data_IF_125219540409
#
_entry.id   IF_125219540409
#
_cell.length_a   1.000
_cell.length_b   1.000
_cell.length_c   1.000
_cell.angle_alpha   90.00
_cell.angle_beta   90.00
_cell.angle_gamma   90.00
#
_symmetry.space_group_name_H-M   'P 1'
#
loop_
_entity.id
_entity.type
_entity.pdbx_description
1 polymer ?
#
# COMPACT_ATOMS: atom_id res chain seq x y z
N UNK A 1 -2.39 -0.97 16.42
CA UNK A 1 -1.93 0.51 15.60
C UNK A 1 -2.91 -0.59 14.42
N UNK A 2 -3.44 0.63 13.74
CA UNK A 2 -4.13 0.45 12.43
C UNK A 2 -3.44 0.25 11.35
N UNK A 3 -3.84 -1.56 10.70
CA UNK A 3 -2.96 -1.92 9.37
C UNK A 3 -2.23 -0.65 8.54
N UNK A 4 -1.23 -0.69 8.46
CA UNK A 4 -0.11 0.42 7.52
C UNK A 4 -0.85 0.25 6.02
N UNK A 5 -1.21 -1.33 5.74
CA UNK A 5 -1.55 -1.58 4.44
C UNK A 5 -2.86 -1.01 4.36
N UNK A 6 -3.66 -0.97 4.93
CA UNK A 6 -4.80 -0.29 4.83
C UNK A 6 -5.11 1.01 4.79
N UNK A 7 -4.16 1.79 4.83
CA UNK A 7 -3.96 3.12 5.05
C UNK A 7 -3.74 3.62 3.94
N UNK A 8 -2.87 2.32 2.89
CA UNK A 8 -2.37 2.41 0.87
C UNK A 8 -3.60 2.24 0.53
N UNK A 9 -4.35 1.10 1.15
CA UNK A 9 -5.29 0.84 0.21
C UNK A 9 -6.85 1.68 0.17
N UNK A 10 -7.12 2.47 1.65
CA UNK A 10 -7.82 3.65 1.59
C UNK A 10 -7.16 4.83 0.91
N UNK A 11 -5.54 5.34 1.06
CA UNK A 11 -5.61 6.67 -0.01
C UNK A 11 -6.23 6.22 -1.75
N UNK A 12 -5.66 5.08 -2.02
CA UNK A 12 -5.92 4.66 -3.79
C UNK A 12 -7.63 4.48 -3.65
N UNK A 13 -8.37 3.90 -2.69
CA UNK A 13 -9.78 3.96 -2.72
C UNK A 13 -10.24 5.46 -2.98
N UNK A 14 -10.11 6.02 -2.10
CA UNK A 14 -10.48 7.84 -1.86
C UNK A 14 -10.54 7.81 -3.23
N UNK A 15 -8.96 8.12 -3.51
CA UNK A 15 -9.11 9.09 -5.52
C UNK A 15 -9.32 8.00 -6.54
N UNK A 16 -10.01 6.57 -6.56
CA UNK A 16 -11.10 6.47 -7.06
C UNK A 16 -12.53 6.42 -6.83
N UNK A 17 -13.17 7.22 -6.34
CA UNK A 17 -14.20 7.41 -5.61
C UNK A 17 -14.56 8.96 -6.86
N UNK A 18 -13.72 9.71 -6.83
CA UNK A 18 -13.97 11.13 -7.62
C UNK A 18 -14.51 10.87 -8.77
N UNK A 19 -16.04 11.78 -8.88
CA UNK A 19 -16.99 11.36 -9.38
C UNK A 19 -16.60 11.17 -11.27
N UNK A 20 -15.92 11.22 -11.94
CA UNK A 20 -15.48 10.90 -13.47
C UNK A 20 -14.94 9.89 -13.35
N UNK A 21 -13.78 9.58 -12.46
CA UNK A 21 -13.14 7.92 -12.29
C UNK A 21 -14.81 6.72 -12.18
N UNK A 22 -15.67 7.09 -10.93
CA UNK A 22 -16.24 6.47 -10.51
C UNK A 22 -17.78 5.99 -11.91
N UNK A 23 -17.65 7.40 -13.03
CA UNK A 23 -18.81 7.29 -13.91
C UNK A 23 -18.28 6.36 -14.87
N UNK A 24 -16.66 6.66 -15.51
CA UNK A 24 -15.79 5.53 -16.28
C UNK A 24 -16.15 4.32 -15.42
N UNK A 25 -15.79 3.98 -14.26
CA UNK A 25 -15.90 2.48 -13.61
C UNK A 25 -17.07 2.18 -14.32
N UNK A 26 -18.35 2.58 -13.82
CA UNK A 26 -19.65 2.05 -14.35
C UNK A 26 -19.91 1.22 -15.62
N UNK A 27 -19.35 2.23 -16.55
CA UNK A 27 -19.42 1.82 -17.81
C UNK A 27 -18.42 0.87 -17.86
N UNK A 28 -17.47 0.65 -17.62
CA UNK A 28 -16.57 -0.48 -17.60
C UNK A 28 -17.38 -2.01 -16.98
N UNK A 29 -17.64 -1.40 -16.05
CA UNK A 29 -18.49 -2.72 -15.30
C UNK A 29 -20.01 -3.66 -16.43
N UNK A 30 -20.33 -2.23 -16.63
CA UNK A 30 -21.54 -3.16 -17.55
C UNK A 30 -20.62 -3.61 -18.75
N UNK A 31 -19.88 -3.20 -19.93
CA UNK A 31 -19.65 -3.86 -20.57
C UNK A 31 -18.76 -5.52 -20.22
N UNK A 32 -18.23 -5.65 -19.02
CA UNK A 32 -17.76 -6.31 -18.31
C UNK A 32 -19.01 -7.64 -17.94
N UNK A 33 -19.90 -6.98 -16.95
CA UNK A 33 -21.06 -7.72 -17.06
C UNK A 33 -21.88 -7.97 -18.21
N UNK A 34 -21.66 -7.78 -18.91
CA UNK A 34 -22.09 -8.40 -20.57
C UNK A 34 -21.08 -9.60 -21.44
N UNK A 35 -19.84 -9.22 -20.79
CA UNK A 35 -18.61 -10.32 -21.45
C UNK A 35 -18.93 -11.23 -20.54
N UNK A 36 -19.87 -11.43 -19.25
CA UNK A 36 -19.75 -12.72 -18.59
C UNK A 36 -20.88 -13.38 -19.17
N UNK A 37 -21.73 -13.02 -19.88
CA UNK A 37 -22.58 -13.82 -20.59
C UNK A 37 -22.33 -15.24 -21.36
N UNK A 38 -23.31 -16.45 -21.70
CA UNK A 38 -22.54 -17.85 -21.73
C UNK A 38 -21.63 -17.74 -23.35
N UNK A 39 -22.30 -17.04 -23.94
CA UNK A 39 -21.99 -17.01 -25.23
C UNK A 39 -20.54 -16.37 -25.64
N UNK A 40 -20.37 -14.93 -24.71
CA UNK A 40 -19.60 -14.06 -24.91
C UNK A 40 -18.15 -14.93 -23.85
N UNK A 41 -18.44 -15.30 -22.89
CA UNK A 41 -17.51 -16.03 -22.00
C UNK A 41 -16.68 -17.32 -22.72
N UNK A 42 -17.94 -17.87 -23.26
CA UNK A 42 -17.25 -19.07 -24.24
C UNK A 42 -16.20 -18.60 -25.23
N UNK A 43 -16.61 -17.67 -26.12
CA UNK A 43 -15.34 -17.20 -26.53
C UNK A 43 -14.29 -16.56 -26.09
N UNK A 44 -14.50 -15.84 -24.76
CA UNK A 44 -13.32 -15.26 -24.62
C UNK A 44 -12.37 -16.68 -23.67
N UNK A 45 -12.73 -17.57 -23.21
CA UNK A 45 -12.30 -18.85 -22.62
C UNK A 45 -11.58 -19.65 -24.02
N UNK A 46 -12.02 -19.73 -25.19
CA UNK A 46 -11.74 -20.28 -26.37
C UNK A 46 -10.84 -19.59 -26.93
N UNK A 47 -11.13 -18.63 -27.18
CA UNK A 47 -9.86 -17.87 -28.04
C UNK A 47 -8.81 -17.11 -27.07
N UNK A 48 -8.98 -16.35 -26.00
CA UNK A 48 -8.28 -15.56 -25.25
C UNK A 48 -7.47 -16.44 -24.11
N UNK A 49 -8.39 -17.53 -23.75
CA UNK A 49 -8.04 -18.51 -22.44
C UNK A 49 -8.07 -17.40 -21.04
N UNK A 50 -8.43 -16.33 -20.88
CA UNK A 50 -9.22 -15.92 -20.12
C UNK A 50 -10.98 -15.84 -19.29
N UNK A 51 -10.89 -15.31 -18.47
CA UNK A 51 -12.37 -15.00 -18.18
C UNK A 51 -12.79 -13.73 -17.83
N UNK A 52 -13.52 -12.36 -18.35
CA UNK A 52 -13.80 -11.66 -17.85
C UNK A 52 -14.53 -11.42 -16.30
N UNK A 53 -13.31 -10.38 -15.39
CA UNK A 53 -13.32 -10.33 -14.10
C UNK A 53 -14.24 -9.05 -13.50
N UNK A 54 -15.30 -9.42 -12.94
CA UNK A 54 -16.37 -8.11 -12.23
C UNK A 54 -15.32 -7.72 -11.16
N UNK A 55 -14.83 -6.14 -10.73
CA UNK A 55 -14.81 -6.15 -9.48
C UNK A 55 -15.73 -5.96 -7.85
N UNK A 56 -14.71 -5.76 -7.00
CA UNK A 56 -15.74 -5.56 -5.85
C UNK A 56 -15.54 -4.50 -5.42
N UNK A 57 -16.46 -3.45 -5.64
CA UNK A 57 -16.05 -2.30 -5.41
C UNK A 57 -15.98 -1.62 -4.18
N UNK A 58 -15.43 -2.41 -2.81
CA UNK A 58 -15.30 -2.34 -1.77
C UNK A 58 -13.95 -2.20 -1.57
N UNK A 59 -13.52 -2.65 -2.59
CA UNK A 59 -12.01 -3.62 -3.16
C UNK A 59 -11.35 -3.09 -4.15
N UNK A 60 -10.24 -1.82 -4.24
CA UNK A 60 -9.56 -1.34 -5.31
C UNK A 60 -9.11 -2.31 -6.25
N UNK A 61 -8.45 -2.81 -5.45
CA UNK A 61 -7.36 -4.03 -6.51
C UNK A 61 -8.21 -4.93 -7.61
N UNK A 62 -9.60 -5.62 -7.05
CA UNK A 62 -10.37 -6.23 -8.03
C UNK A 62 -10.49 -4.80 -9.07
N UNK A 63 -10.67 -3.84 -8.82
CA UNK A 63 -11.11 -2.69 -10.20
C UNK A 63 -9.87 -2.96 -10.79
N UNK A 64 -8.90 -2.77 -10.34
CA UNK A 64 -7.50 -2.61 -11.47
C UNK A 64 -7.67 -4.06 -11.83
N UNK A 65 -7.66 -5.13 -11.72
CA UNK A 65 -7.65 -6.46 -12.31
C UNK A 65 -8.66 -6.54 -13.37
N UNK A 66 -9.82 -6.37 -12.97
CA UNK A 66 -10.98 -6.00 -14.08
C UNK A 66 -10.54 -5.24 -15.20
N UNK A 67 -10.09 -4.20 -14.94
CA UNK A 67 -9.85 -3.11 -15.82
C UNK A 67 -8.33 -4.16 -16.98
N UNK A 68 -7.74 -4.65 -16.23
CA UNK A 68 -6.97 -5.47 -16.95
C UNK A 68 -7.12 -6.25 -17.71
N UNK A 69 -7.84 -7.21 -17.31
CA UNK A 69 -9.00 -8.24 -17.96
C UNK A 69 -9.38 -7.65 -19.38
N UNK A 70 -10.22 -6.39 -18.77
CA UNK A 70 -11.21 -5.90 -20.28
C UNK A 70 -9.91 -5.47 -21.20
N UNK A 71 -8.55 -4.57 -20.89
CA UNK A 71 -7.99 -4.52 -21.75
C UNK A 71 -7.38 -5.86 -22.83
N UNK A 72 -7.19 -7.06 -22.31
CA UNK A 72 -6.66 -8.09 -22.91
C UNK A 72 -8.18 -8.45 -24.10
N UNK A 73 -9.16 -8.21 -23.23
CA UNK A 73 -10.33 -8.64 -24.11
C UNK A 73 -10.54 -7.63 -24.86
N UNK A 74 -10.64 -6.48 -25.03
CA UNK A 74 -10.45 -5.14 -26.23
C UNK A 74 -11.06 -5.80 -27.40
N UNK A 75 -10.48 -6.59 -27.96
CA UNK A 75 -10.46 -7.07 -29.55
C UNK A 75 -11.71 -8.06 -29.60
N UNK A 76 -12.56 -8.63 -28.59
CA UNK A 76 -14.03 -9.49 -28.42
C UNK A 76 -14.64 -8.19 -28.38
N UNK A 77 -14.26 -7.14 -27.59
CA UNK A 77 -15.56 -6.07 -27.52
C UNK A 77 -15.59 -5.37 -28.56
N UNK A 78 -14.90 -5.19 -29.37
CA UNK A 78 -14.76 -4.44 -30.84
C UNK A 78 -15.35 -5.64 -31.91
N UNK A 79 -15.65 -6.72 -31.72
CA UNK A 79 -16.09 -7.44 -32.17
C UNK A 79 -17.56 -7.55 -32.75
N UNK A 80 -17.98 -7.34 -31.05
CA UNK A 80 -19.29 -7.12 -30.79
C UNK A 80 -20.08 -5.88 -30.96
N UNK A 81 -18.77 -4.97 -30.84
CA UNK A 81 -19.39 -3.55 -30.74
C UNK A 81 -20.52 -3.08 -32.04
N UNK A 82 -20.62 -3.58 -33.00
CA UNK A 82 -21.67 -3.80 -34.30
C UNK A 82 -22.53 -3.89 -34.28
N UNK A 83 -23.04 -5.23 -32.73
CA UNK A 83 -24.08 -6.19 -32.58
C UNK A 83 -25.11 -5.06 -31.10
N UNK A 84 -23.84 -5.09 -30.38
CA UNK A 84 -24.55 -4.86 -29.29
C UNK A 84 -23.57 -3.18 -28.71
N UNK A 85 -24.59 -2.44 -28.39
CA UNK A 85 -23.68 -1.43 -28.43
C UNK A 85 -22.98 -0.96 -26.55
N UNK A 86 -23.55 -1.84 -26.38
CA UNK A 86 -22.90 -2.11 -24.78
C UNK A 86 -21.22 -2.33 -24.88
N UNK A 87 -20.79 -2.54 -26.10
CA UNK A 87 -19.67 -2.82 -25.89
C UNK A 87 -19.08 -2.01 -27.18
N UNK A 88 -19.58 -0.88 -27.44
CA UNK A 88 -19.02 0.25 -27.87
C UNK A 88 -18.60 0.91 -26.81
N UNK A 89 -16.98 1.40 -26.97
CA UNK A 89 -16.68 2.25 -25.90
C UNK A 89 -15.58 3.28 -27.33
N UNK A 90 -15.58 4.25 -26.77
CA UNK A 90 -14.79 5.02 -27.62
C UNK A 90 -13.72 4.70 -27.55
N UNK A 91 -12.69 5.27 -28.42
CA UNK A 91 -10.72 4.99 -28.49
C UNK A 91 -10.58 6.08 -27.34
N UNK A 92 -11.28 6.94 -27.12
CA UNK A 92 -10.18 7.95 -26.23
C UNK A 92 -10.62 7.15 -24.71
N UNK A 93 -11.80 6.07 -24.58
CA UNK A 93 -12.04 5.35 -23.42
C UNK A 93 -11.05 4.17 -23.04
N UNK A 94 -10.65 3.68 -24.38
CA UNK A 94 -9.43 2.81 -24.30
C UNK A 94 -8.04 3.17 -23.60
N UNK A 95 -8.18 4.44 -24.38
CA UNK A 95 -6.52 4.95 -24.20
C UNK A 95 -6.76 5.42 -22.66
N UNK A 96 -7.59 5.81 -21.92
CA UNK A 96 -7.81 6.13 -20.72
C UNK A 96 -7.72 5.01 -20.09
N UNK A 97 -9.17 4.11 -20.16
CA UNK A 97 -8.05 2.74 -19.79
C UNK A 97 -6.80 2.05 -19.35
N UNK A 98 -6.43 2.27 -20.82
CA UNK A 98 -5.01 1.88 -21.12
C UNK A 98 -4.05 2.39 -19.69
N UNK A 99 -3.67 3.84 -19.80
CA UNK A 99 -2.82 4.85 -19.20
C UNK A 99 -3.37 4.78 -17.59
N UNK A 100 -4.95 4.33 -17.09
CA UNK A 100 -5.19 4.13 -15.48
C UNK A 100 -4.44 2.54 -15.41
N UNK A 101 -4.59 1.72 -16.21
CA UNK A 101 -3.84 0.52 -15.74
C UNK A 101 -2.83 0.98 -15.39
N UNK A 102 -2.17 1.30 -16.64
CA UNK A 102 -0.63 1.36 -16.19
C UNK A 102 -0.15 2.17 -15.06
N UNK A 103 -1.13 3.41 -14.76
CA UNK A 103 -0.82 3.99 -13.43
C UNK A 103 -0.95 3.09 -12.24
N UNK A 104 -2.14 2.53 -12.50
CA UNK A 104 -2.32 1.70 -10.70
C UNK A 104 -1.32 0.08 -10.78
N UNK A 105 -0.88 0.00 -12.00
CA UNK A 105 0.00 -1.19 -11.65
C UNK A 105 1.40 -1.12 -10.77
N UNK A 106 1.54 0.09 -10.29
CA UNK A 106 2.71 -0.07 -9.28
C UNK A 106 1.99 -0.26 -8.16
N UNK A 107 0.92 0.73 -7.78
CA UNK A 107 0.28 0.90 -6.39
C UNK A 107 -0.10 -0.52 -6.42
N UNK A 108 -0.88 -1.28 -7.47
CA UNK A 108 -1.43 -2.61 -6.91
C UNK A 108 -0.37 -3.46 -6.32
N UNK A 109 0.85 -3.30 -7.25
CA UNK A 109 2.32 -4.47 -6.69
C UNK A 109 2.38 -4.21 -5.76
N UNK A 110 2.57 -2.82 -5.35
CA UNK A 110 2.90 -2.37 -4.19
C UNK A 110 2.08 -2.94 -2.77
N UNK A 111 1.14 -3.10 -3.19
CA UNK A 111 -0.35 -3.11 -2.11
C UNK A 111 0.23 -4.87 -1.51
N UNK A 112 0.12 -5.85 -3.08
CA UNK A 112 0.45 -7.09 -2.66
C UNK A 112 1.50 -7.42 -1.95
N UNK A 113 2.51 -6.45 -2.43
CA UNK A 113 4.24 -6.80 -2.11
C UNK A 113 3.57 -6.65 -0.39
N UNK A 114 3.41 -5.66 -0.37
CA UNK A 114 2.83 -5.21 1.21
C UNK A 114 2.16 -5.91 1.91
N UNK A 115 1.00 -6.55 1.54
CA UNK A 115 0.51 -7.68 2.44
C UNK A 115 0.73 -8.87 2.95
N UNK A 116 2.65 -9.19 2.62
CA UNK A 116 3.05 -10.14 3.06
C UNK A 116 3.28 -10.31 4.83
N UNK A 117 3.73 -10.97 5.28
CA UNK A 117 3.66 -11.44 6.60
C UNK A 117 4.45 -10.73 7.62
N UNK A 118 5.42 -10.71 6.70
CA UNK A 118 6.75 -10.17 7.51
C UNK A 118 7.06 -8.60 7.27
N UNK A 119 6.23 -7.71 7.11
CA UNK A 119 6.92 -6.29 6.47
C UNK A 119 6.75 -6.10 7.87
N UNK A 120 7.73 -5.21 7.60
CA UNK A 120 8.38 -4.40 8.46
C UNK A 120 7.55 -2.45 8.60
N UNK A 121 7.31 -1.70 9.64
CA UNK A 121 7.06 -0.34 9.32
C UNK A 121 8.10 0.09 8.72
N UNK A 122 9.52 0.47 8.77
CA UNK A 122 9.99 1.07 8.03
C UNK A 122 10.41 0.54 6.34
N UNK A 123 9.86 -0.98 5.67
CA UNK A 123 9.91 -1.22 4.86
C UNK A 123 8.16 -0.61 3.94
N UNK A 124 7.98 -1.02 5.12
CA UNK A 124 6.25 0.33 4.48
C UNK A 124 6.90 1.54 3.85
N UNK A 125 7.51 2.17 5.39
CA UNK A 125 7.67 3.94 4.93
C UNK A 125 8.76 3.15 3.38
N UNK A 126 9.34 2.66 3.12
CA UNK A 126 10.05 2.55 2.04
C UNK A 126 9.46 2.55 0.73
N UNK A 127 8.56 1.81 0.36
CA UNK A 127 8.13 1.60 -0.34
C UNK A 127 6.75 2.47 -0.44
N UNK A 128 5.92 3.16 0.16
CA UNK A 128 5.22 4.07 0.47
C UNK A 128 6.03 5.52 -0.15
N UNK A 129 7.37 5.52 0.28
CA UNK A 129 8.15 6.95 -0.44
C UNK A 129 8.22 6.22 -1.83
N UNK A 130 8.44 5.16 -2.15
CA UNK A 130 8.86 5.26 -3.37
C UNK A 130 7.64 5.38 -4.13
N UNK A 131 6.38 4.80 -3.64
CA UNK A 131 5.22 4.88 -4.63
C UNK A 131 4.94 6.43 -4.73
N UNK A 132 5.11 6.90 -3.62
CA UNK A 132 4.80 8.66 -3.90
C UNK A 132 5.39 9.46 -5.26
N UNK A 133 7.08 9.35 -4.99
CA UNK A 133 7.84 9.43 -6.06
C UNK A 133 7.41 9.40 -7.48
N UNK A 134 6.94 7.84 -7.51
CA UNK A 134 7.05 7.16 -8.89
C UNK A 134 5.35 8.29 -9.32
N UNK A 135 4.42 8.49 -8.47
CA UNK A 135 2.99 9.05 -8.40
C UNK A 135 3.46 10.63 -8.92
N UNK A 136 4.60 11.32 -8.47
CA UNK A 136 4.70 12.34 -8.57
C UNK A 136 5.39 12.50 -10.36
N UNK A 137 5.83 11.75 -10.60
CA UNK A 137 6.66 11.65 -12.18
C UNK A 137 6.02 11.46 -12.92
N UNK A 138 4.17 10.66 -12.41
CA UNK A 138 3.20 10.66 -13.69
C UNK A 138 2.85 11.67 -13.62
N UNK A 139 2.56 12.80 -14.59
CA UNK A 139 1.70 13.84 -14.61
C UNK A 139 -0.15 13.23 -14.69
N UNK A 140 -0.78 13.56 -14.48
CA UNK A 140 -2.57 13.31 -14.52
C UNK A 140 -2.99 13.46 -13.60
N UNK A 141 -4.23 13.77 -13.66
CA UNK A 141 -5.65 14.01 -12.60
C UNK A 141 -5.67 13.06 -11.88
N UNK A 142 -5.30 12.08 -12.37
CA UNK A 142 -5.48 10.31 -10.81
C UNK A 142 -4.55 10.18 -10.49
N UNK A 143 -3.28 10.73 -10.98
CA UNK A 143 -2.02 10.99 -10.22
C UNK A 143 -1.72 11.56 -9.41
N UNK A 144 -2.57 12.92 -9.56
CA UNK A 144 -2.07 13.86 -8.61
C UNK A 144 -3.20 13.22 -6.89
N UNK A 145 -4.39 13.07 -7.97
CA UNK A 145 -5.21 12.83 -6.71
C UNK A 145 -4.89 11.46 -5.82
N UNK A 146 -4.49 10.69 -6.27
CA UNK A 146 -3.77 9.45 -5.79
C UNK A 146 -2.57 10.05 -4.83
N UNK A 147 -1.83 10.77 -5.22
CA UNK A 147 -0.43 11.46 -4.45
C UNK A 147 -1.32 12.42 -3.04
N UNK A 148 -2.39 13.06 -3.29
CA UNK A 148 -3.22 13.89 -2.70
C UNK A 148 -3.62 13.09 -1.43
N UNK A 149 -4.43 12.20 -1.81
CA UNK A 149 -5.33 11.10 -0.78
C UNK A 149 -3.69 10.64 0.37
N UNK A 150 -2.69 10.08 -0.49
CA UNK A 150 -1.40 9.75 0.00
C UNK A 150 -1.05 10.46 1.20
N UNK A 151 -0.61 12.16 0.99
CA UNK A 151 -0.30 13.19 1.35
C UNK A 151 -0.92 13.19 2.65
N UNK A 152 -2.76 13.41 2.65
CA UNK A 152 -3.62 13.74 3.84
C UNK A 152 -3.23 11.97 4.61
N UNK A 153 -2.79 11.20 4.50
CA UNK A 153 -2.73 9.59 5.46
C UNK A 153 -1.45 9.62 5.81
N UNK A 154 -0.79 9.99 5.12
CA UNK A 154 0.94 10.10 5.79
C UNK A 154 0.99 11.27 6.83
N UNK A 155 0.27 12.20 6.84
CA UNK A 155 0.09 13.13 7.97
C UNK A 155 -0.01 12.59 9.25
N UNK A 156 -1.88 11.65 9.35
CA UNK A 156 -1.83 10.69 10.41
C UNK A 156 -0.77 10.16 10.79
N UNK A 157 -0.12 9.17 9.92
CA UNK A 157 1.05 7.78 9.88
C UNK A 157 2.06 8.99 10.56
N UNK A 158 2.46 9.82 10.39
CA UNK A 158 3.59 10.59 11.02
C UNK A 158 3.32 11.28 12.66
N UNK A 159 1.94 11.38 12.78
CA UNK A 159 1.37 12.03 14.12
C UNK A 159 1.80 11.05 15.20
N UNK A 160 1.59 9.32 15.19
CA UNK A 160 1.78 8.30 15.46
C UNK A 160 3.38 7.99 15.87
N UNK A 161 3.57 8.08 17.46
CA UNK A 161 4.70 7.89 17.86
C UNK A 161 5.18 6.64 17.79
N UNK A 162 4.24 5.94 18.01
CA UNK A 162 4.53 4.35 18.18
C UNK A 162 5.17 3.86 16.48
N UNK A 163 4.37 4.41 15.79
CA UNK A 163 4.67 3.95 13.99
C UNK A 163 6.08 4.72 13.99
N UNK A 164 6.70 6.04 14.57
CA UNK A 164 7.98 6.41 14.24
C UNK A 164 8.89 5.84 15.31
N UNK A 165 8.05 4.85 16.41
CA UNK A 165 9.34 4.86 17.09
C UNK A 165 9.83 2.72 16.36
N UNK A 166 9.07 2.64 16.09
CA UNK A 166 9.35 1.20 14.93
C UNK A 166 9.81 1.48 13.77
N UNK A 167 9.45 2.49 13.33
CA UNK A 167 10.73 2.51 12.04
C UNK A 167 12.02 3.04 12.34
N UNK A 168 12.60 3.85 13.48
CA UNK A 168 13.48 3.82 14.13
C UNK A 168 14.67 2.84 14.57
N UNK A 169 13.82 1.96 15.40
CA UNK A 169 14.68 0.82 15.53
C UNK A 169 15.03 -0.11 14.43
N UNK A 170 14.87 0.06 13.45
CA UNK A 170 15.11 -0.42 11.88
C UNK A 170 16.64 0.18 11.32
N UNK A 171 17.57 0.30 11.59
CA UNK A 171 18.40 0.63 10.96
C UNK A 171 18.48 0.96 9.49
N UNK A 172 17.94 0.13 8.87
CA UNK A 172 18.46 0.09 7.40
C UNK A 172 17.06 1.26 7.32
N UNK A 173 16.04 1.80 7.85
CA UNK A 173 14.71 3.13 7.61
C UNK A 173 15.02 3.74 8.50
N UNK A 174 15.73 4.19 9.40
CA UNK A 174 15.99 5.10 9.81
C UNK A 174 16.26 6.52 9.77
N UNK A 175 17.13 6.17 8.55
CA UNK A 175 17.81 7.45 7.74
C UNK A 175 16.57 8.00 6.98
N UNK A 176 15.17 7.39 7.10
CA UNK A 176 14.13 8.05 6.16
C UNK A 176 13.41 8.85 7.20
N UNK A 177 13.87 9.29 8.21
CA UNK A 177 12.92 9.61 9.18
C UNK A 177 14.01 11.05 9.13
N UNK A 178 12.75 12.26 9.28
CA UNK A 178 13.51 14.01 10.20
C UNK A 178 13.63 14.11 11.20
N UNK A 179 14.51 14.93 12.08
CA UNK A 179 15.67 14.97 12.75
C UNK A 179 14.18 15.15 13.98
N UNK A 180 13.11 15.61 13.52
CA UNK A 180 11.97 16.06 14.71
C UNK A 180 10.93 14.88 14.92
N UNK A 181 11.31 14.01 13.68
CA UNK A 181 10.71 12.76 14.06
C UNK A 181 11.23 11.62 14.51
N UNK A 182 12.47 12.00 14.13
CA UNK A 182 13.73 11.24 15.33
C UNK A 182 13.51 11.34 17.08
N UNK A 183 13.11 12.55 17.31
CA UNK A 183 13.05 13.14 18.69
C UNK A 183 11.70 12.12 19.49
N UNK A 184 10.87 12.35 18.46
CA UNK A 184 9.33 11.76 18.85
C UNK A 184 9.20 10.28 18.66
N UNK A 185 10.30 9.73 18.22
CA UNK A 185 10.14 8.43 17.79
C UNK A 185 11.12 7.89 19.03
N UNK A 186 12.50 8.37 19.95
CA UNK A 186 12.60 8.48 21.33
C UNK A 186 11.80 8.31 22.29
N UNK A 187 11.22 9.11 22.23
CA UNK A 187 10.03 9.76 23.18
C UNK A 187 8.72 8.53 23.00
N UNK A 188 8.91 7.70 22.22
CA UNK A 188 7.70 6.88 21.70
C UNK A 188 8.06 5.40 22.28
N UNK A 189 9.25 5.24 22.13
CA UNK A 189 10.40 4.73 22.51
C UNK A 189 9.91 3.78 23.98
N UNK A 190 10.35 5.11 25.05
CA UNK A 190 10.14 5.03 25.92
C UNK A 190 8.94 4.89 26.60
N UNK A 191 8.06 5.27 26.12
CA UNK A 191 6.45 5.31 26.25
C UNK A 191 6.15 3.54 26.20
N UNK A 192 6.65 3.09 25.34
CA UNK A 192 6.70 1.67 24.95
C UNK A 192 7.53 0.61 26.18
N UNK A 193 8.58 0.91 26.40
CA UNK A 193 9.25 0.75 27.58
C UNK A 193 8.50 0.62 29.18
N UNK A 194 8.02 1.96 29.43
CA UNK A 194 7.22 2.26 30.64
C UNK A 194 6.39 1.46 30.61
N UNK A 195 5.22 1.03 29.72
CA UNK A 195 4.32 0.22 29.71
C UNK A 195 4.33 -1.33 29.57
N UNK A 196 5.61 -1.37 28.85
CA UNK A 196 5.89 -3.36 29.05
C UNK A 196 6.55 -3.48 30.76
N UNK A 197 7.31 -2.94 31.03
CA UNK A 197 6.99 -2.95 32.13
C UNK A 197 6.64 -2.85 33.40
N UNK A 198 5.47 -1.89 33.15
CA UNK A 198 4.44 -2.11 33.99
C UNK A 198 3.48 -3.35 33.87
N UNK A 199 3.32 -3.35 32.52
CA UNK A 199 2.55 -4.90 32.25
C UNK A 199 3.34 -6.22 32.51
N UNK A 200 4.95 -6.57 32.82
CA UNK A 200 5.14 -7.72 33.01
C UNK A 200 5.30 -7.47 34.84
N UNK A 201 5.53 -6.05 35.20
CA UNK A 201 5.43 -6.45 36.57
C UNK A 201 3.89 -6.67 36.97
N UNK A 202 2.59 -6.43 36.44
CA UNK A 202 1.50 -6.64 37.05
C UNK A 202 1.23 -8.59 36.68
N UNK A 203 1.50 -8.87 35.74
CA UNK A 203 1.72 -10.37 35.02
C UNK A 203 2.21 -10.89 36.24
N UNK A 204 3.57 -10.38 36.55
CA UNK A 204 4.37 -11.15 37.54
C UNK A 204 3.35 -11.37 39.34
N UNK A 205 2.60 -10.11 39.35
CA UNK A 205 2.03 -9.49 40.73
C UNK A 205 0.56 -10.70 40.82
N UNK A 206 0.01 -10.81 39.14
CA UNK A 206 -1.50 -12.14 38.96
C UNK A 206 -0.82 -13.40 39.17
N UNK A 207 0.19 -13.52 38.61
CA UNK A 207 0.87 -15.07 38.67
C UNK A 207 1.28 -16.01 39.92
N UNK A 208 1.85 -14.43 40.51
CA UNK A 208 2.13 -14.57 42.01
C UNK A 208 0.83 -15.03 43.51
N UNK A 209 -0.13 -14.64 43.22
CA UNK A 209 -1.21 -14.42 43.76
C UNK A 209 -1.20 -14.13 45.46
N UNK A 210 0.17 -13.11 45.77
CA UNK A 210 0.45 -12.62 46.72
C UNK A 210 0.29 -11.14 46.95
N UNK A 211 -0.36 -10.64 48.16
CA UNK A 211 -0.14 -9.20 48.83
C UNK A 211 1.03 -8.98 49.50
N UNK A 212 1.33 -7.34 48.67
CA UNK A 212 2.17 -6.68 49.41
C UNK A 212 3.41 -6.44 48.94
N UNK A 213 3.56 -5.21 48.01
CA UNK A 213 4.63 -4.27 48.01
C UNK A 213 6.33 -4.91 48.07
N UNK A 214 7.07 -4.06 47.19
CA UNK A 214 8.42 -3.54 47.50
C UNK A 214 8.98 -3.25 45.88
N UNK A 215 9.00 -1.95 46.03
CA UNK A 215 9.49 -1.35 44.92
C UNK A 215 11.24 -0.94 45.52
N UNK A 216 12.38 -0.44 44.37
CA UNK A 216 12.58 -1.20 42.97
C UNK A 216 14.12 -1.18 43.06
N UNK A 217 14.68 -2.06 41.98
CA UNK A 217 16.29 -1.68 41.74
C UNK A 217 16.73 -2.00 39.87
N UNK A 218 17.40 -1.12 39.66
CA UNK A 218 18.02 -0.72 38.29
C UNK A 218 19.10 -1.73 38.01
N UNK A 219 18.81 -2.40 36.91
CA UNK A 219 19.88 -2.60 36.22
C UNK A 219 20.05 -2.74 34.27
N UNK A 220 20.50 -3.00 33.73
CA UNK A 220 21.03 -2.15 32.07
C UNK A 220 21.64 -3.13 31.85
N UNK A 221 21.37 -3.19 30.38
CA UNK A 221 22.16 -3.66 29.02
C UNK A 221 21.75 -4.97 28.34
N UNK A 222 22.09 -4.84 27.06
CA UNK A 222 22.18 -5.19 26.02
C UNK A 222 21.96 -6.26 25.90
N UNK A 223 21.72 -6.82 24.64
CA UNK A 223 22.29 -8.03 23.56
C UNK A 223 21.53 -7.32 21.79
N UNK A 224 22.62 -7.05 20.89
CA UNK A 224 22.10 -6.52 19.23
C UNK A 224 23.02 -8.06 18.86
N UNK A 225 22.37 -8.50 17.98
CA UNK A 225 23.02 -9.88 17.34
C UNK A 225 22.34 -9.43 15.67
N UNK A 226 23.49 -8.94 14.59
CA UNK A 226 22.34 -8.75 13.48
C UNK A 226 22.99 -10.32 12.49
N UNK A 227 22.03 -11.01 11.69
CA UNK A 227 22.78 -11.30 10.79
C UNK A 227 22.42 -11.00 9.24
N UNK A 228 23.21 -10.77 8.35
CA UNK A 228 23.04 -10.48 6.97
C UNK A 228 22.61 -11.67 5.86
N UNK A 229 21.71 -11.06 5.03
CA UNK A 229 21.80 -11.65 3.70
C UNK A 229 21.22 -10.81 2.65
N UNK A 230 22.27 -10.67 1.98
CA UNK A 230 22.80 -10.12 0.50
C UNK A 230 21.70 -9.97 -0.51
N UNK A 231 21.50 -9.23 -1.08
CA UNK A 231 19.90 -8.55 -2.13
C UNK A 231 20.49 -7.33 -2.88
N UNK A 232 20.83 -7.34 -3.98
CA UNK A 232 20.99 -6.82 -4.84
C UNK A 232 20.55 -5.39 -4.99
N UNK A 233 21.17 -3.83 -4.18
CA UNK A 233 21.22 -2.67 -4.24
C UNK A 233 20.41 -1.87 -5.57
N UNK A 234 19.28 -2.04 -5.30
CA UNK A 234 18.09 -0.97 -6.11
C UNK A 234 18.87 0.56 -5.99
N UNK A 235 18.59 1.03 -7.12
CA UNK A 235 19.09 3.08 -7.51
C UNK A 235 18.89 3.38 -6.38
N UNK A 236 17.49 3.56 -5.62
CA UNK A 236 17.21 3.83 -4.49
C UNK A 236 18.27 3.84 -3.18
N UNK A 237 18.73 2.82 -2.97
CA UNK A 237 19.72 2.41 -2.12
C UNK A 237 21.02 2.91 -1.65
N UNK A 238 21.01 3.45 -3.23
CA UNK A 238 23.23 3.92 -4.07
C UNK A 238 22.35 5.88 -2.75
N UNK A 239 20.95 6.17 -3.09
CA UNK A 239 20.85 7.43 -2.93
C UNK A 239 20.90 7.46 -1.54
N UNK A 240 20.28 6.66 -0.43
CA UNK A 240 20.25 6.29 0.95
C UNK A 240 21.60 6.54 1.01
N UNK A 241 22.31 5.86 0.72
CA UNK A 241 24.00 5.54 1.06
C UNK A 241 24.54 6.97 1.21
N UNK A 242 24.12 7.51 0.15
CA UNK A 242 24.80 9.27 -0.50
C UNK A 242 24.19 10.41 0.89
N UNK A 243 22.66 10.15 1.19
CA UNK A 243 22.37 10.79 2.55
C UNK A 243 22.80 10.62 3.61
N UNK A 244 23.61 9.34 4.06
CA UNK A 244 24.14 8.81 5.22
C UNK A 244 25.50 9.36 5.53
N UNK A 245 26.57 9.34 4.00
CA UNK A 245 27.26 9.75 4.27
C UNK A 245 27.36 11.69 4.60
N UNK A 246 26.35 12.00 4.04
CA UNK A 246 26.07 13.76 4.40
C UNK A 246 26.20 14.12 6.11
N UNK A 247 25.58 13.09 6.98
CA UNK A 247 25.18 13.43 8.36
C UNK A 247 26.07 12.66 8.90
N UNK A 248 27.06 12.12 8.91
CA UNK A 248 28.33 11.57 9.30
C UNK A 248 29.08 12.62 9.32
#
# INVERSE_FOLDING_TARGET
>A
MRCVIHTLQLAIHDALKETYIAQLLVKVRNVVKKLRNSHTLCLARKQYKVVPILDNETRWGSTFQMIERLLLLRPLCEQFAAVDQIFFLRPEIWAELSHFCNLLKKPYDVTVKLQGIDITPGEFLKEWLKLKTDLEKNQGLIAENISKSMQKREEKLFDNDIFLAAVYVDARYRILLEENQIIRAKQGLKTVAEKTYKRDAKNIIESQGIRNIVEPSTAFVSVLSESSSDGEADDFEKELDKKEKRRS
#
